data_IF_181045401794
#
_entry.id   IF_181045401794
#
_cell.length_a   1.000
_cell.length_b   1.000
_cell.length_c   1.000
_cell.angle_alpha   90.00
_cell.angle_beta   90.00
_cell.angle_gamma   90.00
#
_symmetry.space_group_name_H-M   'P 1'
#
loop_
_entity.id
_entity.type
_entity.pdbx_description
1 polymer ?
#
# COMPACT_ATOMS: atom_id res chain seq x y z
N UNK A 1 -3.49 12.24 32.74
CA UNK A 1 -2.59 10.63 32.92
C UNK A 1 -3.97 9.94 32.99
N UNK A 2 -3.92 9.22 31.82
CA UNK A 2 -4.25 7.77 32.38
C UNK A 2 -3.20 6.74 31.55
N UNK A 3 -2.44 5.69 31.89
CA UNK A 3 -2.03 4.96 30.95
C UNK A 3 -3.10 4.04 30.16
N UNK A 4 -2.70 4.47 29.03
CA UNK A 4 -3.32 2.89 28.15
C UNK A 4 -2.39 1.62 27.89
N UNK A 5 -2.54 0.83 28.77
CA UNK A 5 -2.16 -0.35 28.90
C UNK A 5 -2.10 -1.22 27.53
N UNK A 6 -0.89 -1.76 27.19
CA UNK A 6 -0.37 -2.81 26.22
C UNK A 6 -0.98 -3.91 25.98
N UNK A 7 -2.04 -4.59 24.80
CA UNK A 7 -2.70 -5.79 25.10
C UNK A 7 -2.79 -5.74 23.86
N UNK A 8 -2.57 -7.27 22.88
CA UNK A 8 -2.80 -8.09 22.36
C UNK A 8 -2.56 -7.70 20.94
N UNK A 9 -1.17 -8.08 20.82
CA UNK A 9 -0.57 -8.42 19.22
C UNK A 9 -0.85 -9.69 19.49
N UNK A 10 -1.95 -9.82 18.81
CA UNK A 10 -2.04 -11.55 18.33
C UNK A 10 -0.97 -11.75 16.67
N UNK A 11 -0.21 -11.84 17.34
CA UNK A 11 0.70 -12.99 16.28
C UNK A 11 0.56 -14.21 16.16
N UNK A 12 -0.35 -14.21 15.49
CA UNK A 12 -0.71 -15.66 14.35
C UNK A 12 0.70 -16.38 13.56
N UNK A 13 0.85 -17.24 14.13
CA UNK A 13 1.71 -18.72 13.93
C UNK A 13 2.82 -17.95 12.35
N UNK A 14 4.05 -17.76 12.49
CA UNK A 14 4.94 -17.99 11.37
C UNK A 14 4.68 -17.13 9.88
N UNK A 15 3.67 -16.02 10.10
CA UNK A 15 3.40 -14.99 8.90
C UNK A 15 4.64 -14.35 8.58
N UNK A 16 4.76 -14.09 7.26
CA UNK A 16 6.27 -13.13 6.59
C UNK A 16 5.27 -11.69 7.19
N UNK A 17 6.08 -11.18 7.38
CA UNK A 17 6.47 -9.88 7.97
C UNK A 17 6.06 -8.99 6.65
N UNK A 18 5.23 -7.85 7.26
CA UNK A 18 4.84 -6.71 6.36
C UNK A 18 5.94 -5.62 6.20
N UNK A 19 5.51 -4.76 4.99
CA UNK A 19 7.00 -3.63 4.61
C UNK A 19 6.80 -2.69 6.23
N UNK A 20 5.90 -2.56 6.67
CA UNK A 20 5.84 -1.67 8.00
C UNK A 20 6.92 -2.51 9.19
N UNK A 21 6.74 -3.58 9.25
CA UNK A 21 7.62 -4.83 10.24
C UNK A 21 8.70 -4.58 9.47
N UNK A 22 9.38 -4.49 8.52
CA UNK A 22 10.76 -4.48 7.98
C UNK A 22 11.46 -3.28 8.20
N UNK A 23 10.52 -2.14 7.88
CA UNK A 23 11.21 -0.64 7.82
C UNK A 23 11.12 0.03 9.32
N UNK A 24 10.13 -0.31 9.70
CA UNK A 24 9.39 0.65 11.45
C UNK A 24 9.12 -0.12 12.54
N UNK A 25 8.95 -1.46 12.19
CA UNK A 25 8.09 -2.39 13.59
C UNK A 25 9.16 -2.04 14.93
N UNK A 26 10.85 -2.01 15.00
CA UNK A 26 11.07 -1.28 15.90
C UNK A 26 11.54 -0.70 16.51
N UNK A 27 11.22 0.47 15.42
CA UNK A 27 11.65 2.08 15.99
C UNK A 27 10.00 2.61 15.76
N UNK A 28 9.15 2.02 15.47
CA UNK A 28 8.06 3.34 15.20
C UNK A 28 7.32 3.85 16.69
N UNK A 29 7.13 2.55 17.55
CA UNK A 29 6.94 2.91 18.67
C UNK A 29 7.74 3.78 19.31
N UNK A 30 9.08 3.97 19.05
CA UNK A 30 9.69 5.34 20.11
C UNK A 30 9.87 6.62 18.71
N UNK A 31 9.31 6.47 18.22
CA UNK A 31 10.34 7.40 16.78
C UNK A 31 7.85 8.49 16.58
N UNK A 32 7.43 7.61 16.13
CA UNK A 32 5.62 7.85 15.61
C UNK A 32 5.37 8.77 16.74
N UNK A 33 5.35 8.70 17.80
CA UNK A 33 4.45 9.81 18.94
C UNK A 33 4.99 11.13 18.55
N UNK A 34 6.51 11.49 18.70
CA UNK A 34 7.31 12.55 18.05
C UNK A 34 6.54 12.93 16.63
N UNK A 35 6.24 12.65 15.68
CA UNK A 35 5.51 12.80 14.62
C UNK A 35 4.06 12.95 15.08
N UNK A 36 3.30 12.69 15.55
CA UNK A 36 2.32 13.14 16.29
C UNK A 36 2.13 14.06 16.69
N UNK A 37 2.57 14.55 17.96
CA UNK A 37 2.75 15.38 18.71
C UNK A 37 3.22 16.86 17.73
N UNK A 38 4.01 16.75 16.50
CA UNK A 38 4.45 17.85 15.73
C UNK A 38 3.34 18.35 15.05
N UNK A 39 2.49 17.32 14.30
CA UNK A 39 1.08 17.10 13.48
C UNK A 39 0.19 17.85 14.51
N UNK A 40 -0.21 17.84 15.38
CA UNK A 40 -1.09 18.03 16.82
C UNK A 40 -0.58 19.59 16.97
N UNK A 41 0.93 20.34 17.34
CA UNK A 41 1.09 21.56 17.41
C UNK A 41 0.60 22.54 16.14
N UNK A 42 1.44 22.01 14.77
CA UNK A 42 0.77 22.72 13.95
C UNK A 42 -0.64 22.44 13.32
N UNK A 43 -1.38 21.84 13.98
CA UNK A 43 -2.51 21.47 13.54
C UNK A 43 -3.05 21.54 12.69
N UNK A 44 -1.89 20.33 11.76
CA UNK A 44 -1.84 19.57 10.22
C UNK A 44 -2.52 18.56 10.19
N UNK A 45 -3.07 18.09 8.97
CA UNK A 45 -3.57 16.64 8.61
C UNK A 45 -2.78 16.20 8.63
N UNK A 46 -2.32 14.85 9.11
CA UNK A 46 -1.74 13.82 8.65
C UNK A 46 -1.77 13.63 7.23
N UNK A 47 -2.97 13.51 6.66
CA UNK A 47 -3.27 12.56 4.95
C UNK A 47 -2.54 13.67 4.30
N UNK A 48 -2.57 14.93 4.60
CA UNK A 48 -1.53 16.06 3.89
C UNK A 48 -0.22 15.35 3.74
N UNK A 49 0.49 14.88 2.56
CA UNK A 49 2.08 14.53 2.64
C UNK A 49 2.91 15.97 2.47
N UNK A 50 1.90 16.06 1.72
CA UNK A 50 3.33 17.67 1.38
C UNK A 50 3.64 18.35 2.42
N UNK A 51 3.06 18.87 4.06
CA UNK A 51 2.73 18.61 5.01
C UNK A 51 3.56 18.13 5.97
N UNK A 52 3.14 16.89 6.19
CA UNK A 52 3.67 15.69 6.89
C UNK A 52 4.92 15.52 6.19
N UNK A 53 6.01 15.81 5.19
CA UNK A 53 7.22 15.62 4.98
C UNK A 53 7.98 17.05 5.53
N UNK A 54 7.27 18.16 5.91
CA UNK A 54 8.04 18.82 6.16
C UNK A 54 8.44 19.15 7.96
N UNK A 55 8.25 18.25 8.82
CA UNK A 55 7.51 18.06 9.93
C UNK A 55 9.23 17.91 10.37
N UNK A 56 10.21 18.46 11.32
CA UNK A 56 11.40 18.51 11.89
C UNK A 56 11.73 16.82 12.21
N UNK A 57 10.61 16.38 12.96
CA UNK A 57 10.67 14.42 13.26
C UNK A 57 10.55 13.65 12.07
N UNK A 58 10.17 13.75 11.24
CA UNK A 58 9.82 13.30 9.65
C UNK A 58 11.42 13.18 8.73
N UNK A 59 11.75 14.64 8.76
CA UNK A 59 13.23 15.03 8.13
C UNK A 59 14.34 14.04 8.69
N UNK A 60 14.16 13.87 10.19
CA UNK A 60 14.88 13.51 11.10
C UNK A 60 15.17 12.15 11.09
N UNK A 61 13.68 11.69 11.07
CA UNK A 61 13.97 9.86 10.38
C UNK A 61 14.38 9.54 9.34
N UNK A 62 13.90 9.81 8.11
CA UNK A 62 14.37 10.27 6.97
C UNK A 62 15.63 10.12 6.70
N UNK A 63 16.57 10.97 7.55
CA UNK A 63 17.62 10.62 6.98
C UNK A 63 18.54 9.76 8.22
N UNK A 64 17.97 9.34 9.21
CA UNK A 64 18.64 8.09 9.78
C UNK A 64 18.12 6.97 8.71
N UNK A 65 17.19 6.58 8.47
CA UNK A 65 16.68 5.87 7.60
C UNK A 65 17.67 5.70 6.17
N UNK A 66 17.45 6.56 5.49
CA UNK A 66 17.66 6.52 3.86
C UNK A 66 19.60 6.88 3.88
N UNK A 67 20.08 7.44 4.77
CA UNK A 67 21.39 7.72 4.86
C UNK A 67 22.01 8.00 3.85
N UNK A 68 22.91 7.85 2.42
CA UNK A 68 23.47 8.73 1.52
C UNK A 68 22.90 7.60 0.28
N UNK A 69 21.67 7.75 0.17
CA UNK A 69 21.09 7.24 -1.03
C UNK A 69 20.74 8.46 -2.41
N UNK A 70 20.26 8.01 -3.32
CA UNK A 70 20.09 8.70 -4.27
C UNK A 70 18.42 9.66 -4.49
N UNK A 71 18.32 10.22 -5.32
CA UNK A 71 16.55 11.12 -4.73
C UNK A 71 15.41 9.79 -5.07
N UNK A 72 15.84 9.20 -6.25
CA UNK A 72 14.98 7.74 -6.59
C UNK A 72 14.34 7.36 -4.99
N UNK A 73 15.17 6.92 -4.45
CA UNK A 73 15.16 5.81 -3.59
C UNK A 73 14.84 6.92 -2.38
N UNK A 74 14.72 8.20 -1.92
CA UNK A 74 14.65 8.94 -1.28
C UNK A 74 13.06 9.26 -1.23
N UNK A 75 12.51 9.67 -2.55
CA UNK A 75 10.78 9.41 -2.95
C UNK A 75 10.63 8.46 -2.70
N UNK A 76 10.91 7.11 -2.87
CA UNK A 76 10.62 5.82 -2.38
C UNK A 76 10.40 5.79 -0.71
N UNK A 77 11.06 6.33 -0.25
CA UNK A 77 11.07 6.00 1.67
C UNK A 77 10.12 7.32 2.11
N UNK A 78 10.05 8.30 1.51
CA UNK A 78 8.91 9.40 2.18
C UNK A 78 7.88 9.12 1.83
N UNK A 79 7.55 8.84 0.39
CA UNK A 79 5.88 7.70 0.47
C UNK A 79 5.76 6.21 1.69
N UNK A 80 6.75 5.37 1.42
CA UNK A 80 6.86 4.39 2.62
C UNK A 80 6.41 5.07 4.39
N UNK A 81 7.18 6.08 4.59
CA UNK A 81 7.25 6.66 5.98
C UNK A 81 6.00 7.36 6.04
N UNK A 82 4.96 7.96 4.81
CA UNK A 82 3.97 8.69 5.11
C UNK A 82 3.02 7.28 4.99
N UNK A 83 2.50 6.58 4.66
CA UNK A 83 1.72 5.56 4.68
C UNK A 83 1.81 4.28 5.52
N UNK A 84 3.15 3.85 6.35
CA UNK A 84 3.24 3.59 7.56
C UNK A 84 2.95 4.14 8.69
N UNK A 85 3.02 5.49 8.67
CA UNK A 85 2.64 6.52 9.49
C UNK A 85 1.28 6.48 9.81
N UNK A 86 0.67 6.70 8.93
CA UNK A 86 -0.76 6.57 8.71
C UNK A 86 -1.63 5.14 8.98
N UNK A 87 -1.14 3.91 8.24
CA UNK A 87 -1.07 2.61 9.34
C UNK A 87 -0.79 2.44 10.55
N UNK A 88 0.06 2.72 11.29
CA UNK A 88 0.56 3.01 12.59
C UNK A 88 -0.18 3.67 13.41
N UNK A 89 -0.81 4.87 13.51
CA UNK A 89 -2.19 5.82 13.67
C UNK A 89 -3.24 5.10 13.73
N UNK A 90 -3.85 4.17 12.45
CA UNK A 90 -4.47 3.53 12.46
C UNK A 90 -4.98 2.47 13.00
N UNK A 91 -4.17 2.02 14.15
CA UNK A 91 -3.59 0.58 14.45
C UNK A 91 -3.53 -0.43 13.96
N UNK A 92 -2.55 -0.17 12.80
CA UNK A 92 -1.95 -1.45 11.91
C UNK A 92 -2.33 -2.58 11.66
N UNK A 93 -3.65 -2.45 11.07
CA UNK A 93 -4.71 -3.53 10.60
C UNK A 93 -3.72 -4.31 9.39
N UNK A 94 -3.75 -5.27 9.16
CA UNK A 94 -3.43 -6.18 8.30
C UNK A 94 -4.51 -7.11 7.56
N UNK A 95 -4.92 -7.23 6.44
CA UNK A 95 -5.80 -8.05 6.01
C UNK A 95 -5.09 -9.43 4.99
N UNK A 96 -5.08 -10.16 5.45
CA UNK A 96 -4.08 -11.47 4.86
C UNK A 96 -4.84 -12.05 3.37
N UNK A 97 -4.83 -11.53 2.10
CA UNK A 97 -5.19 -11.47 0.84
C UNK A 97 -4.95 -13.59 0.86
N UNK A 98 -5.97 -13.98 0.62
CA UNK A 98 -5.69 -15.58 0.38
C UNK A 98 -5.45 -15.98 -1.17
N UNK A 99 -4.35 -16.77 -1.76
CA UNK A 99 -4.15 -16.84 -3.36
C UNK A 99 -6.13 -17.13 -3.38
N UNK A 100 -7.48 -18.07 -3.08
CA UNK A 100 -8.55 -17.83 -3.90
C UNK A 100 -9.22 -16.53 -3.86
N UNK A 101 -9.00 -15.74 -2.45
CA UNK A 101 -9.89 -14.16 -2.81
C UNK A 101 -9.06 -13.43 -3.85
N UNK A 102 -7.75 -13.53 -3.50
CA UNK A 102 -6.88 -12.86 -5.12
C UNK A 102 -7.22 -13.21 -6.45
N UNK A 103 -7.58 -15.00 -6.86
CA UNK A 103 -8.03 -15.35 -7.82
C UNK A 103 -9.49 -14.61 -7.56
N UNK A 104 -10.69 -14.54 -7.08
CA UNK A 104 -11.67 -14.13 -7.29
C UNK A 104 -11.50 -12.47 -7.53
N UNK A 105 -10.46 -11.78 -6.86
CA UNK A 105 -10.52 -10.37 -7.06
C UNK A 105 -9.87 -9.92 -8.43
N UNK A 106 -8.76 -10.72 -9.19
CA UNK A 106 -9.17 -11.02 -10.76
C UNK A 106 -10.36 -10.89 -11.86
N UNK A 107 -11.23 -11.64 -11.19
CA UNK A 107 -11.97 -11.90 -12.32
C UNK A 107 -13.40 -11.22 -11.77
N UNK A 108 -13.35 -10.25 -10.75
CA UNK A 108 -14.79 -9.67 -10.39
C UNK A 108 -14.65 -8.17 -11.17
N UNK A 109 -16.33 -7.83 -10.91
CA UNK A 109 -16.43 -6.85 -11.71
C UNK A 109 -17.05 -5.68 -10.48
N UNK A 110 -16.59 -5.99 -9.08
CA UNK A 110 -17.19 -5.10 -7.97
C UNK A 110 -16.18 -4.23 -8.14
N UNK A 111 -16.12 -3.34 -7.55
CA UNK A 111 -15.31 -2.29 -7.30
C UNK A 111 -15.34 -1.05 -6.28
N UNK A 112 -14.56 -0.94 -4.97
CA UNK A 112 -14.99 0.18 -4.17
C UNK A 112 -14.01 0.89 -3.89
N UNK A 113 -14.11 2.16 -3.56
CA UNK A 113 -12.77 2.85 -2.96
C UNK A 113 -13.24 2.58 -1.17
N UNK A 114 -14.17 2.21 -0.86
CA UNK A 114 -14.38 2.03 0.71
C UNK A 114 -13.51 1.17 1.01
N UNK A 115 -12.90 1.48 2.60
CA UNK A 115 -11.85 1.22 3.02
C UNK A 115 -12.53 0.65 4.61
N UNK A 116 -12.27 -0.66 4.83
CA UNK A 116 -12.82 -1.01 6.48
C UNK A 116 -12.41 0.03 7.33
N UNK A 117 -10.85 1.03 7.33
CA UNK A 117 -10.59 1.21 8.52
C UNK A 117 -9.73 2.59 7.86
N UNK A 118 -9.10 3.50 8.78
CA UNK A 118 -8.89 5.11 8.32
C UNK A 118 -7.55 4.52 7.72
N UNK A 119 -6.47 3.49 7.73
CA UNK A 119 -5.81 2.96 6.73
C UNK A 119 -5.19 1.75 7.42
N UNK A 120 -5.32 0.68 6.36
CA UNK A 120 -4.88 -0.84 6.66
C UNK A 120 -3.61 -0.83 5.48
N UNK A 121 -3.07 -2.29 5.54
CA UNK A 121 -2.54 -2.96 4.58
C UNK A 121 -3.08 -4.30 4.05
N UNK A 122 -2.95 -4.36 2.78
CA UNK A 122 -3.39 -6.16 2.46
C UNK A 122 -2.22 -6.23 1.95
N UNK A 123 -2.12 -7.28 2.12
CA UNK A 123 -0.79 -8.90 2.41
C UNK A 123 -1.09 -9.60 1.05
N UNK A 124 -0.57 -9.41 0.08
CA UNK A 124 -1.08 -10.53 -0.92
C UNK A 124 -0.44 -11.43 -0.73
N UNK A 125 -0.37 -12.99 -1.46
CA UNK A 125 0.50 -14.16 -1.06
C UNK A 125 1.66 -13.69 -1.82
N UNK A 126 2.72 -14.53 -1.40
CA UNK A 126 3.77 -14.43 -1.80
C UNK A 126 4.40 -14.51 -3.26
N UNK A 127 5.17 -14.09 -4.11
CA UNK A 127 5.40 -14.16 -5.63
C UNK A 127 4.01 -14.61 -6.37
N UNK A 128 3.03 -14.39 -6.16
CA UNK A 128 1.84 -14.40 -7.03
C UNK A 128 1.46 -13.29 -7.67
N UNK A 129 1.59 -12.29 -7.65
CA UNK A 129 1.60 -11.10 -8.09
C UNK A 129 2.85 -10.00 -8.36
N UNK A 130 3.07 -10.04 -9.71
CA UNK A 130 4.49 -9.43 -10.48
C UNK A 130 3.77 -8.27 -11.10
N UNK A 131 4.85 -7.40 -11.56
CA UNK A 131 4.83 -5.95 -11.56
C UNK A 131 6.25 -5.39 -11.96
N UNK A 132 6.19 -4.37 -12.74
CA UNK A 132 7.07 -3.58 -12.83
C UNK A 132 7.41 -2.42 -12.87
N UNK A 133 7.65 -1.72 -11.74
CA UNK A 133 7.09 -0.64 -10.56
C UNK A 133 7.79 0.58 -11.54
N UNK A 134 9.04 0.55 -12.34
CA UNK A 134 10.16 1.75 -13.15
C UNK A 134 9.57 0.94 -14.70
N UNK A 135 9.24 1.88 -16.04
CA UNK A 135 9.35 1.50 -17.16
C UNK A 135 11.23 1.02 -17.37
N UNK A 136 11.44 -0.08 -17.82
CA UNK A 136 12.23 -1.16 -18.09
C UNK A 136 13.04 -1.85 -16.99
N UNK A 137 12.43 -1.74 -16.07
CA UNK A 137 12.60 -2.58 -14.97
C UNK A 137 12.46 -4.30 -14.53
N UNK A 138 13.10 -4.80 -14.27
CA UNK A 138 12.90 -6.47 -14.39
C UNK A 138 11.56 -6.44 -13.46
N UNK A 139 10.79 -7.30 -13.93
CA UNK A 139 9.61 -7.22 -13.06
C UNK A 139 10.05 -7.91 -11.93
N UNK A 140 9.38 -7.37 -10.24
CA UNK A 140 9.34 -7.75 -9.06
C UNK A 140 7.99 -8.11 -8.56
N UNK A 141 8.28 -9.07 -7.66
CA UNK A 141 6.74 -9.59 -6.91
C UNK A 141 6.05 -8.20 -6.12
N UNK A 142 5.10 -8.27 -6.09
CA UNK A 142 4.30 -7.30 -5.30
C UNK A 142 4.15 -7.83 -3.69
N UNK A 143 4.50 -7.30 -3.13
CA UNK A 143 4.34 -7.85 -1.88
C UNK A 143 2.61 -7.31 -1.03
N UNK A 144 2.54 -6.01 -1.16
CA UNK A 144 0.63 -5.76 -0.57
C UNK A 144 0.63 -3.87 -0.62
N UNK A 145 -0.67 -3.93 -0.70
CA UNK A 145 -0.92 -2.43 -0.84
C UNK A 145 -0.88 -2.24 0.69
N UNK A 146 -0.51 -0.93 1.20
CA UNK A 146 -0.86 -0.09 2.18
C UNK A 146 -2.26 1.01 1.18
N UNK A 147 -3.09 1.49 2.09
CA UNK A 147 -4.42 2.10 1.73
C UNK A 147 -5.06 2.88 2.59
N UNK A 148 -5.39 4.03 2.52
CA UNK A 148 -6.12 4.62 3.67
C UNK A 148 -6.88 5.97 2.67
N UNK A 149 -8.03 6.16 3.49
CA UNK A 149 -8.94 7.49 2.91
C UNK A 149 -7.98 8.98 3.10
N UNK A 150 -8.26 9.19 1.75
CA UNK A 150 -7.97 10.58 1.68
C UNK A 150 -8.90 11.46 2.59
N UNK A 151 -9.00 12.92 2.21
CA UNK A 151 -9.68 13.72 2.91
C UNK A 151 -11.16 14.26 1.66
N UNK A 152 -10.83 13.81 0.26
CA UNK A 152 -11.96 14.07 -0.62
C UNK A 152 -12.82 13.10 -0.61
N UNK A 153 -14.07 12.93 -0.84
CA UNK A 153 -15.33 12.09 0.09
C UNK A 153 -14.94 10.59 -1.44
N UNK A 154 -15.38 9.66 -0.96
CA UNK A 154 -15.12 8.16 -2.48
C UNK A 154 -13.90 8.24 -2.32
N UNK A 155 -12.66 8.93 -2.14
CA UNK A 155 -11.20 8.89 -2.72
C UNK A 155 -10.56 7.94 -1.54
N UNK A 156 -9.32 7.23 -2.27
CA UNK A 156 -8.51 6.50 -1.53
C UNK A 156 -6.86 6.75 -2.35
N UNK A 157 -5.76 6.85 -1.24
CA UNK A 157 -4.71 6.66 -1.15
C UNK A 157 -4.07 5.40 -1.34
N UNK A 158 -3.12 4.84 -2.23
CA UNK A 158 -2.66 3.30 -2.17
C UNK A 158 -1.27 3.50 -2.68
N UNK A 159 -0.46 2.68 -1.71
CA UNK A 159 1.02 2.59 -1.99
C UNK A 159 1.13 1.43 -1.95
N UNK A 160 1.73 0.66 -3.58
CA UNK A 160 1.84 -0.75 -3.71
C UNK A 160 3.74 -0.82 -2.99
N UNK A 161 3.93 -2.16 -2.55
CA UNK A 161 5.27 -2.38 -2.41
C UNK A 161 5.81 -3.08 -2.89
N UNK A 162 6.99 -3.37 -3.67
CA UNK A 162 7.72 -4.76 -4.47
C UNK A 162 8.74 -4.76 -4.00
N UNK A 163 9.10 -6.03 -3.82
CA UNK A 163 10.43 -7.23 -3.66
C UNK A 163 10.84 -6.81 -2.05
N UNK A 164 9.93 -6.42 -1.24
CA UNK A 164 10.86 -5.70 -0.27
C UNK A 164 11.11 -6.68 0.75
N UNK A 165 12.32 -6.97 1.51
CA UNK A 165 12.60 -8.47 2.12
C UNK A 165 13.88 -8.43 3.12
N UNK A 166 14.44 -9.08 3.89
CA UNK A 166 15.47 -8.68 5.02
C UNK A 166 16.53 -8.80 4.53
N UNK A 167 16.86 -9.66 3.27
CA UNK A 167 17.66 -9.98 2.74
C UNK A 167 18.22 -8.81 1.40
N UNK A 168 17.30 -8.58 1.11
CA UNK A 168 17.82 -7.10 0.11
C UNK A 168 17.79 -6.07 0.22
N UNK A 169 18.65 -5.73 0.03
CA UNK A 169 18.76 -3.72 0.18
C UNK A 169 17.97 -3.31 -0.74
N UNK A 170 16.64 -2.12 -0.52
CA UNK A 170 16.07 -1.59 -0.94
C UNK A 170 14.50 -2.14 -1.53
N UNK A 171 14.03 -1.46 -1.87
CA UNK A 171 12.68 -1.83 -2.41
C UNK A 171 11.92 -0.72 -3.53
N UNK A 172 11.26 -1.35 -4.26
CA UNK A 172 10.26 -0.27 -5.35
C UNK A 172 8.77 -0.21 -4.76
N UNK A 173 8.34 1.25 -4.91
CA UNK A 173 7.21 1.96 -4.82
C UNK A 173 6.46 2.22 -5.28
N UNK A 174 5.20 2.61 -5.94
CA UNK A 174 4.31 2.64 -6.61
C UNK A 174 3.55 3.71 -6.11
N UNK A 175 3.08 4.66 -6.02
CA UNK A 175 2.04 5.58 -4.97
C UNK A 175 1.03 6.22 -6.05
N UNK A 176 -0.19 6.02 -5.72
CA UNK A 176 -1.46 6.43 -6.63
C UNK A 176 -2.28 6.83 -5.75
N UNK A 177 -3.28 7.73 -6.45
CA UNK A 177 -4.86 8.24 -5.80
C UNK A 177 -6.02 7.14 -6.74
N UNK A 178 -6.61 7.00 -5.78
CA UNK A 178 -8.14 6.23 -6.53
C UNK A 178 -9.29 7.16 -6.37
N UNK A 179 -10.40 7.77 -7.22
CA UNK A 179 -11.53 8.26 -6.55
C UNK A 179 -12.57 7.70 -7.80
N UNK A 180 -14.02 7.05 -6.89
CA UNK A 180 -14.88 7.38 -7.40
C UNK A 180 -15.81 8.10 -7.92
N UNK A 181 -16.84 8.05 -8.73
CA UNK A 181 -17.55 9.19 -9.25
C UNK A 181 -18.56 9.18 -8.55
N UNK A 182 -18.72 10.21 -7.83
CA UNK A 182 -19.96 10.39 -6.93
C UNK A 182 -21.54 10.85 -7.51
N UNK A 183 -21.21 11.14 -8.89
CA UNK A 183 -22.79 11.58 -9.89
C UNK A 183 -22.98 10.23 -10.67
N UNK A 184 -21.89 9.28 -10.99
CA UNK A 184 -22.57 8.05 -11.63
C UNK A 184 -21.89 6.64 -10.95
N UNK A 185 -22.42 5.81 -10.05
CA UNK A 185 -22.61 4.83 -9.30
C UNK A 185 -22.23 3.97 -9.66
N UNK A 186 -22.79 4.06 -10.82
CA UNK A 186 -23.14 2.95 -11.95
C UNK A 186 -22.41 2.38 -13.15
N UNK A 187 -21.18 3.27 -13.86
CA UNK A 187 -20.74 3.43 -14.96
C UNK A 187 -19.63 3.92 -14.47
N UNK A 188 -18.14 2.91 -14.26
CA UNK A 188 -17.03 2.82 -14.45
C UNK A 188 -16.53 3.79 -13.07
N UNK A 189 -16.92 3.49 -11.89
CA UNK A 189 -16.29 4.29 -10.43
C UNK A 189 -15.42 3.53 -10.36
N UNK A 190 -14.30 4.65 -10.01
CA UNK A 190 -12.69 4.74 -10.20
C UNK A 190 -12.61 4.51 -11.75
N UNK A 191 -12.22 5.50 -12.54
CA UNK A 191 -11.65 5.35 -14.19
C UNK A 191 -10.52 4.99 -13.89
N UNK A 192 -10.50 3.19 -13.58
CA UNK A 192 -9.26 2.82 -13.97
C UNK A 192 -9.18 1.83 -15.57
N UNK A 193 -8.11 3.11 -16.22
CA UNK A 193 -7.60 2.74 -17.40
C UNK A 193 -6.87 1.34 -16.91
N UNK A 194 -7.44 0.20 -16.44
CA UNK A 194 -6.88 -0.93 -16.70
C UNK A 194 -6.60 -1.64 -18.20
N UNK A 195 -7.15 -1.11 -19.21
CA UNK A 195 -6.92 -1.33 -20.50
C UNK A 195 -5.74 -1.59 -20.87
N UNK A 196 -5.05 -2.84 -20.99
CA UNK A 196 -3.19 -2.60 -21.72
C UNK A 196 -3.49 -2.26 -23.52
N UNK A 197 -2.24 -1.05 -23.76
CA UNK A 197 -1.76 -1.33 -24.57
C UNK A 197 -2.37 -2.52 -25.81
N UNK A 198 -1.30 -3.71 -25.24
CA UNK A 198 -1.46 -4.73 -26.38
C UNK A 198 -2.67 -5.90 -26.38
N UNK A 199 -4.09 -4.89 -25.76
CA UNK A 199 -5.11 -5.94 -25.85
C UNK A 199 -5.34 -7.43 -25.15
N UNK A 200 -4.13 -7.02 -24.46
CA UNK A 200 -4.30 -8.73 -23.50
C UNK A 200 -5.21 -8.21 -22.59
N UNK A 201 -5.81 -9.35 -21.48
CA UNK A 201 -6.65 -8.98 -20.25
C UNK A 201 -6.17 -9.12 -19.39
N UNK A 202 -6.71 -7.73 -18.47
CA UNK A 202 -6.44 -7.13 -17.60
C UNK A 202 -5.72 -8.40 -16.38
N UNK A 203 -4.60 -8.39 -15.77
CA UNK A 203 -3.96 -9.30 -14.56
C UNK A 203 -3.33 -10.55 -15.55
N UNK A 204 -3.38 -9.92 -16.86
CA UNK A 204 -2.80 -11.33 -17.64
C UNK A 204 -1.15 -11.45 -17.49
N UNK A 205 -0.47 -12.92 -17.04
CA UNK A 205 0.91 -12.91 -16.77
C UNK A 205 1.93 -12.50 -18.06
N UNK A 206 2.58 -11.74 -17.36
CA UNK A 206 3.69 -11.51 -18.33
C UNK A 206 5.02 -12.13 -18.12
N UNK A 207 5.39 -12.94 -17.05
CA UNK A 207 6.39 -13.77 -16.96
C UNK A 207 6.38 -15.01 -17.37
N UNK A 208 7.25 -14.97 -18.26
CA UNK A 208 7.15 -16.80 -18.91
C UNK A 208 7.41 -17.63 -17.61
N UNK A 209 6.36 -18.75 -18.52
CA UNK A 209 5.45 -19.76 -17.62
C UNK A 209 4.76 -19.54 -16.60
N UNK A 210 4.36 -18.27 -16.80
CA UNK A 210 3.23 -17.53 -15.44
C UNK A 210 1.98 -18.05 -15.55
N UNK A 211 1.61 -18.18 -16.88
CA UNK A 211 0.23 -18.73 -16.99
C UNK A 211 0.33 -20.53 -16.06
N UNK A 212 1.33 -21.17 -16.66
CA UNK A 212 1.60 -22.69 -15.81
C UNK A 212 1.89 -22.49 -14.30
N UNK A 213 2.16 -21.64 -13.96
CA UNK A 213 2.40 -21.25 -12.32
C UNK A 213 1.60 -20.46 -11.78
N UNK A 214 0.22 -20.05 -12.73
CA UNK A 214 -0.56 -19.74 -12.06
C UNK A 214 -0.29 -18.22 -11.92
N UNK A 215 0.24 -17.50 -12.26
CA UNK A 215 0.72 -15.98 -11.36
C UNK A 215 -0.04 -14.37 -12.12
N UNK A 216 -0.26 -13.58 -11.41
CA UNK A 216 -0.83 -12.14 -12.12
C UNK A 216 -0.08 -11.71 -12.27
N UNK A 217 -0.09 -10.88 -13.53
CA UNK A 217 0.87 -9.45 -13.37
C UNK A 217 0.27 -8.44 -13.38
N UNK A 218 0.44 -7.09 -13.01
CA UNK A 218 0.31 -5.80 -13.01
C UNK A 218 0.61 -5.05 -14.01
N UNK A 219 0.78 -4.46 -14.81
CA UNK A 219 0.94 -4.11 -16.28
C UNK A 219 1.38 -2.46 -15.75
N UNK A 220 0.55 -1.99 -14.65
CA UNK A 220 0.42 -0.60 -15.10
C UNK A 220 -0.25 -0.06 -13.92
N UNK A 221 0.03 1.52 -13.32
CA UNK A 221 -0.97 2.23 -12.20
C UNK A 221 -2.41 1.83 -12.02
N UNK A 222 -2.90 1.55 -13.40
CA UNK A 222 -4.44 1.72 -13.39
C UNK A 222 -4.90 0.29 -12.83
N UNK A 223 -4.29 -0.78 -13.15
CA UNK A 223 -4.49 -2.47 -12.98
C UNK A 223 -4.18 -2.68 -11.51
N UNK A 224 -3.25 -1.91 -10.52
CA UNK A 224 -2.85 -1.45 -9.44
C UNK A 224 -4.62 -1.25 -8.60
N UNK A 225 -4.60 -0.09 -9.24
CA UNK A 225 -6.10 0.41 -8.49
C UNK A 225 -7.25 -0.60 -8.75
N UNK A 226 -7.24 -0.77 -9.83
CA UNK A 226 -8.68 -2.14 -10.13
C UNK A 226 -8.16 -3.22 -8.72
N UNK A 227 -6.93 -3.48 -9.61
CA UNK A 227 -6.76 -4.94 -7.69
C UNK A 227 -7.39 -4.58 -6.60
N UNK A 228 -6.93 -3.59 -6.36
CA UNK A 228 -6.93 -2.88 -5.15
C UNK A 228 -8.51 -2.33 -4.60
N UNK A 229 -9.21 -2.10 -5.41
CA UNK A 229 -10.73 -1.41 -5.33
C UNK A 229 -11.64 -2.87 -5.25
N UNK A 230 -11.07 -4.05 -6.40
CA UNK A 230 -11.50 -5.19 -6.05
C UNK A 230 -11.43 -6.03 -5.31
N UNK A 231 -10.11 -5.55 -4.05
CA UNK A 231 -9.54 -6.56 -2.94
C UNK A 231 -10.80 -5.89 -2.13
N UNK A 232 -10.67 -4.23 -1.79
CA UNK A 232 -12.04 -3.76 -0.86
C UNK A 232 -13.07 -4.37 -1.36
N UNK A 233 -13.64 -4.50 -2.40
CA UNK A 233 -15.18 -4.86 -2.64
C UNK A 233 -15.46 -6.17 -1.69
N UNK A 234 -14.19 -7.01 -1.92
CA UNK A 234 -14.59 -8.51 -1.22
C UNK A 234 -14.43 -8.41 0.38
N UNK A 235 -13.20 -7.12 0.91
CA UNK A 235 -13.37 -7.16 2.18
C UNK A 235 -14.73 -6.80 2.77
N UNK A 236 -15.52 -5.92 2.49
CA UNK A 236 -16.33 -5.65 2.52
C UNK A 236 -17.95 -6.39 2.78
N UNK A 237 -17.43 -7.25 1.80
CA UNK A 237 -19.10 -8.40 1.72
C UNK A 237 -18.78 -9.70 2.63
N UNK A 238 -17.82 -9.44 3.39
CA UNK A 238 -17.45 -10.56 4.44
C UNK A 238 -17.51 -10.17 5.86
#
# INVERSE_FOLDING_TARGET
MPARGGNGGFRTDAGRLSPFDLAFGAIAPARFPAITEALQQEGASPIDRDRFVLLEPVGRLLREIVGDTGPDALEAHVLLLHHAYLFWAAGERIYQISEPLLRQAVGDKRITTAVPQPAQYLQLPELRVWGSPHDASPPEPLDGLFVHRTDAAGSIAVLAIFGMRPDRPGFSAVGLDGRADPDDPSATEIEVAATREDGSAAFGPRLDGGTAAGLFSVAHAGELLLLTGRLLALLDSG
#
